data_IF_369635486826
#
_entry.id   IF_369635486826
#
_cell.length_a   1.000
_cell.length_b   1.000
_cell.length_c   1.000
_cell.angle_alpha   90.00
_cell.angle_beta   90.00
_cell.angle_gamma   90.00
#
_symmetry.space_group_name_H-M   'P 1'
#
loop_
_entity.id
_entity.type
_entity.pdbx_description
1 polymer ?
#
# COMPACT_ATOMS: atom_id res chain seq x y z
N UNK A 1 -7.71 2.19 -37.24
CA UNK A 1 -8.08 3.68 -36.27
C UNK A 1 -6.95 2.98 -35.00
N UNK A 2 -6.66 1.65 -34.69
CA UNK A 2 -6.68 0.80 -33.10
C UNK A 2 -4.93 1.48 -33.23
N UNK A 3 -4.39 1.27 -34.32
CA UNK A 3 -2.38 1.31 -34.15
C UNK A 3 -2.58 2.50 -33.63
N UNK A 4 -3.44 3.72 -33.88
CA UNK A 4 -2.45 5.12 -33.49
C UNK A 4 -2.85 5.60 -32.41
N UNK A 5 -3.67 5.16 -31.51
CA UNK A 5 -4.21 5.16 -30.25
C UNK A 5 -3.14 4.33 -29.42
N UNK A 6 -2.93 3.25 -29.66
CA UNK A 6 -1.87 2.36 -29.01
C UNK A 6 -0.23 2.85 -29.33
N UNK A 7 0.15 3.56 -30.43
CA UNK A 7 1.48 4.27 -30.34
C UNK A 7 1.69 5.67 -29.67
N UNK A 8 0.30 6.84 -29.45
CA UNK A 8 0.36 7.63 -28.87
C UNK A 8 0.27 7.20 -27.56
N UNK A 9 -0.51 6.24 -26.53
CA UNK A 9 -0.05 5.69 -25.46
C UNK A 9 0.91 5.23 -24.61
N UNK A 10 1.87 4.96 -25.60
CA UNK A 10 3.10 4.25 -24.97
C UNK A 10 4.16 5.05 -25.25
N UNK A 11 3.82 6.31 -26.27
CA UNK A 11 4.92 7.60 -26.12
C UNK A 11 4.85 8.29 -24.92
N UNK A 12 4.02 8.64 -24.26
CA UNK A 12 3.27 8.90 -23.08
C UNK A 12 3.70 8.41 -21.88
N UNK A 13 3.79 7.01 -21.72
CA UNK A 13 3.96 6.36 -20.91
C UNK A 13 5.63 6.58 -20.46
N UNK A 14 6.20 6.06 -21.73
CA UNK A 14 7.89 6.62 -22.12
C UNK A 14 8.27 7.47 -21.50
N UNK A 15 7.89 8.64 -21.90
CA UNK A 15 8.06 10.15 -21.43
C UNK A 15 7.98 10.13 -19.94
N UNK A 16 7.14 9.33 -19.09
CA UNK A 16 6.66 9.73 -18.09
C UNK A 16 7.72 8.50 -17.15
N UNK A 17 8.22 7.61 -17.40
CA UNK A 17 8.99 7.00 -17.11
C UNK A 17 10.75 7.51 -16.92
N UNK A 18 11.04 8.51 -17.62
CA UNK A 18 12.20 9.39 -17.76
C UNK A 18 11.83 10.23 -16.47
N UNK A 19 10.79 10.88 -16.04
CA UNK A 19 10.57 11.77 -15.33
C UNK A 19 10.90 10.90 -13.86
N UNK A 20 10.15 9.94 -13.67
CA UNK A 20 10.51 9.09 -12.51
C UNK A 20 12.28 8.69 -12.61
N UNK A 21 12.92 8.61 -12.92
CA UNK A 21 14.32 7.83 -13.53
C UNK A 21 14.51 9.40 -12.78
N UNK A 22 14.05 10.60 -13.23
CA UNK A 22 14.93 11.85 -13.10
C UNK A 22 14.53 11.80 -11.61
N UNK A 23 13.56 11.97 -11.27
CA UNK A 23 13.16 12.55 -10.04
C UNK A 23 13.78 11.70 -8.75
N UNK A 24 13.95 10.06 -9.29
CA UNK A 24 14.73 8.93 -8.04
C UNK A 24 16.42 9.52 -8.11
N UNK A 25 16.83 10.36 -9.02
CA UNK A 25 18.41 10.02 -8.95
C UNK A 25 18.42 11.72 -8.57
N UNK A 26 17.70 12.43 -8.71
CA UNK A 26 17.35 13.45 -7.79
C UNK A 26 17.21 13.41 -6.02
N UNK A 27 16.29 12.60 -5.70
CA UNK A 27 16.42 12.06 -4.69
C UNK A 27 17.27 11.48 -4.28
N UNK A 28 17.98 10.73 -4.61
CA UNK A 28 19.36 9.53 -3.95
C UNK A 28 20.43 10.73 -3.93
N UNK A 29 20.62 11.83 -4.29
CA UNK A 29 22.00 12.93 -4.00
C UNK A 29 22.65 12.46 -5.34
N UNK A 30 22.91 11.99 -6.33
CA UNK A 30 22.98 11.22 -7.45
C UNK A 30 23.76 12.29 -8.55
N UNK A 31 22.99 13.69 -7.73
CA UNK A 31 23.19 14.60 -9.61
C UNK A 31 23.12 16.25 -8.11
N UNK A 32 24.87 16.11 -7.51
CA UNK A 32 24.78 17.45 -7.33
C UNK A 32 25.12 18.41 -8.37
N UNK A 33 25.70 17.57 -9.59
CA UNK A 33 26.36 18.41 -10.80
C UNK A 33 25.55 17.90 -12.17
N UNK A 34 25.02 19.09 -12.73
CA UNK A 34 24.05 19.11 -13.72
C UNK A 34 24.15 17.88 -14.72
N UNK A 35 22.62 17.27 -14.81
CA UNK A 35 22.74 15.98 -15.61
C UNK A 35 23.42 15.81 -17.05
N UNK A 36 23.89 15.21 -17.35
CA UNK A 36 24.62 15.17 -19.06
C UNK A 36 23.67 14.56 -20.34
N UNK A 37 22.55 15.50 -21.06
CA UNK A 37 21.93 14.77 -22.23
C UNK A 37 21.63 13.26 -21.90
N UNK A 38 22.52 12.47 -22.05
CA UNK A 38 23.12 11.37 -21.98
C UNK A 38 22.49 10.31 -21.11
N UNK A 39 22.15 10.72 -19.47
CA UNK A 39 20.65 9.78 -19.19
C UNK A 39 19.76 10.27 -19.53
N UNK A 40 19.06 11.22 -19.86
CA UNK A 40 18.14 11.18 -20.73
C UNK A 40 17.98 10.07 -22.17
N UNK A 41 18.93 10.56 -22.73
CA UNK A 41 19.03 9.99 -24.06
C UNK A 41 18.84 8.35 -23.53
N UNK A 42 19.55 7.58 -22.72
CA UNK A 42 19.85 6.14 -22.63
C UNK A 42 18.18 6.16 -21.97
N UNK A 43 17.68 7.20 -21.15
CA UNK A 43 16.17 6.39 -20.91
C UNK A 43 15.41 6.37 -21.60
N UNK A 44 15.05 7.29 -22.37
CA UNK A 44 14.13 7.19 -23.84
C UNK A 44 15.05 6.20 -24.72
N UNK A 45 16.25 5.88 -24.96
CA UNK A 45 16.33 4.85 -26.00
C UNK A 45 16.30 3.40 -25.23
N UNK A 46 16.63 3.18 -23.97
CA UNK A 46 15.72 1.65 -23.50
C UNK A 46 14.17 1.62 -23.41
N UNK A 47 13.62 2.50 -23.37
CA UNK A 47 12.36 3.06 -23.57
C UNK A 47 11.47 2.77 -25.21
N UNK A 48 12.21 2.82 -26.15
CA UNK A 48 12.01 2.77 -27.33
C UNK A 48 12.11 1.02 -27.84
N UNK A 49 12.80 0.66 -27.12
CA UNK A 49 13.77 -0.56 -27.45
C UNK A 49 12.53 -1.87 -26.59
N UNK A 50 11.84 -1.12 -25.50
CA UNK A 50 10.50 -1.81 -24.86
C UNK A 50 9.08 -1.96 -25.75
N UNK A 51 9.16 -1.51 -26.19
CA UNK A 51 7.63 -1.13 -27.58
C UNK A 51 7.65 -2.29 -28.22
N UNK A 52 8.89 -3.12 -29.01
CA UNK A 52 8.48 -4.02 -29.85
C UNK A 52 8.28 -5.94 -29.20
N UNK A 53 8.35 -5.81 -27.64
CA UNK A 53 8.56 -7.06 -26.77
C UNK A 53 7.11 -7.35 -26.48
N UNK A 54 6.15 -7.03 -26.83
CA UNK A 54 4.81 -7.19 -26.19
C UNK A 54 4.40 -8.73 -25.82
N UNK A 55 4.82 -9.77 -26.33
CA UNK A 55 4.69 -10.75 -24.94
C UNK A 55 5.74 -11.69 -24.34
N UNK A 56 7.16 -10.96 -24.43
CA UNK A 56 8.32 -11.28 -23.61
C UNK A 56 8.34 -10.21 -22.61
N UNK A 57 7.82 -9.22 -22.70
CA UNK A 57 7.71 -7.92 -21.51
C UNK A 57 7.02 -7.92 -20.61
N UNK A 58 5.92 -9.20 -20.13
CA UNK A 58 5.20 -9.53 -19.08
C UNK A 58 6.16 -9.18 -17.41
N UNK A 59 7.31 -10.23 -17.82
CA UNK A 59 8.11 -10.40 -16.51
C UNK A 59 8.96 -8.44 -16.01
N UNK A 60 9.18 -8.25 -17.47
CA UNK A 60 9.63 -6.40 -16.94
C UNK A 60 8.60 -5.60 -16.81
N UNK A 61 7.31 -5.28 -17.07
CA UNK A 61 6.01 -4.95 -16.85
C UNK A 61 5.74 -5.24 -15.42
N UNK A 62 5.46 -6.74 -14.82
CA UNK A 62 5.50 -6.47 -13.36
C UNK A 62 6.44 -5.95 -12.45
N UNK A 63 7.84 -6.27 -13.09
CA UNK A 63 8.67 -5.81 -11.98
C UNK A 63 8.57 -4.40 -12.08
N UNK A 64 8.58 -3.57 -12.85
CA UNK A 64 8.26 -2.12 -13.05
C UNK A 64 6.82 -1.65 -12.09
N UNK A 65 5.98 -2.45 -12.25
CA UNK A 65 4.75 -2.03 -11.43
C UNK A 65 5.52 -2.32 -9.99
N UNK A 66 5.67 -3.54 -10.11
CA UNK A 66 6.75 -4.15 -8.24
C UNK A 66 7.00 -2.84 -7.62
N UNK A 67 8.21 -2.23 -8.34
CA UNK A 67 8.99 -1.36 -8.07
C UNK A 67 8.34 0.13 -8.05
N UNK A 68 7.34 0.54 -8.72
CA UNK A 68 6.39 1.45 -8.75
C UNK A 68 5.75 1.48 -7.33
N UNK A 69 4.76 0.40 -7.18
CA UNK A 69 3.93 0.08 -6.15
C UNK A 69 4.89 0.21 -5.20
N UNK A 70 6.22 -0.49 -4.84
CA UNK A 70 7.27 0.46 -3.75
C UNK A 70 7.37 1.80 -3.07
N UNK A 71 7.55 2.50 -4.58
CA UNK A 71 7.75 4.03 -4.06
C UNK A 71 5.89 4.52 -3.91
N UNK A 72 5.66 3.88 -4.41
CA UNK A 72 4.05 4.44 -3.55
C UNK A 72 3.32 3.92 -2.35
N UNK A 73 3.65 2.89 -1.82
CA UNK A 73 3.59 2.78 -0.50
C UNK A 73 4.55 3.29 0.49
N UNK A 74 5.31 3.89 0.47
CA UNK A 74 6.08 4.96 1.38
C UNK A 74 5.15 6.32 1.42
N UNK A 75 4.11 6.54 0.28
CA UNK A 75 2.84 7.58 0.13
C UNK A 75 2.41 7.80 1.29
N UNK A 76 1.77 6.75 1.80
CA UNK A 76 1.09 6.12 2.88
C UNK A 76 1.27 7.00 4.03
N UNK A 77 2.43 6.42 4.13
CA UNK A 77 3.27 7.25 5.51
C UNK A 77 3.12 8.92 5.56
N UNK A 78 3.24 9.36 4.49
CA UNK A 78 3.53 10.78 4.42
C UNK A 78 2.13 11.42 4.70
N UNK A 79 1.05 10.56 3.68
CA UNK A 79 -0.16 11.31 4.12
C UNK A 79 -0.72 10.95 5.17
N UNK A 80 -0.28 10.05 6.30
CA UNK A 80 -0.30 9.53 7.32
C UNK A 80 0.03 10.88 8.24
N UNK A 81 1.48 11.41 7.92
CA UNK A 81 1.83 12.24 9.03
C UNK A 81 1.48 13.31 8.33
N UNK A 82 1.06 13.92 7.27
CA UNK A 82 0.42 15.26 6.86
C UNK A 82 -1.24 15.44 7.84
N UNK A 83 -1.85 14.30 7.80
CA UNK A 83 -3.02 14.31 7.93
C UNK A 83 -3.43 14.50 9.55
N UNK A 84 -1.97 13.77 10.42
CA UNK A 84 -1.47 14.02 12.00
C UNK A 84 -1.41 15.52 11.99
N UNK A 85 -1.09 16.16 11.58
CA UNK A 85 -0.24 17.41 11.61
C UNK A 85 1.14 17.37 11.17
N UNK A 86 2.10 16.44 11.30
CA UNK A 86 3.17 15.77 11.31
C UNK A 86 3.89 16.23 10.06
N UNK A 87 4.94 17.06 10.46
CA UNK A 87 5.88 17.33 8.86
C UNK A 87 6.38 15.90 8.27
N UNK A 88 6.08 16.20 7.26
CA UNK A 88 7.13 15.32 6.13
C UNK A 88 8.11 15.18 6.06
N UNK A 89 9.29 14.35 6.64
CA UNK A 89 10.36 14.27 6.32
C UNK A 89 11.15 15.41 4.63
N UNK A 90 11.01 15.27 4.26
CA UNK A 90 10.66 15.95 2.88
C UNK A 90 9.59 16.33 1.37
N UNK A 91 9.33 17.17 1.13
CA UNK A 91 8.35 17.45 0.26
C UNK A 91 8.40 16.87 -0.93
N UNK A 92 9.92 17.01 -1.18
CA UNK A 92 10.34 16.05 -2.99
C UNK A 92 10.24 14.67 -2.60
N UNK A 93 10.14 14.50 -1.37
CA UNK A 93 10.23 12.88 -1.12
C UNK A 93 8.59 12.20 -1.34
N UNK A 94 8.17 12.89 -0.62
CA UNK A 94 6.53 12.79 -0.41
C UNK A 94 5.90 13.16 -1.99
N UNK A 95 6.59 13.96 -3.11
CA UNK A 95 5.95 14.14 -4.69
C UNK A 95 6.43 13.00 -5.41
N UNK A 96 7.71 12.23 -4.93
CA UNK A 96 8.54 11.36 -5.61
C UNK A 96 7.55 10.28 -5.34
N UNK A 97 7.03 10.01 -4.19
CA UNK A 97 6.27 8.88 -3.98
C UNK A 97 4.89 9.07 -4.53
N UNK A 98 4.47 10.25 -4.65
CA UNK A 98 2.90 10.28 -5.31
C UNK A 98 3.44 9.77 -6.63
N UNK A 99 4.33 10.39 -7.32
CA UNK A 99 4.69 10.06 -8.59
C UNK A 99 5.03 8.74 -9.05
N UNK A 100 5.42 7.78 -7.93
CA UNK A 100 5.42 6.33 -8.34
C UNK A 100 4.35 5.86 -8.27
N UNK A 101 3.37 6.09 -6.93
CA UNK A 101 2.00 5.50 -6.87
C UNK A 101 1.48 5.85 -8.27
N UNK A 102 1.16 6.88 -8.95
CA UNK A 102 0.37 6.95 -10.39
C UNK A 102 1.29 6.57 -11.24
N UNK A 103 2.23 6.31 -11.52
CA UNK A 103 3.60 5.10 -12.26
C UNK A 103 2.97 3.87 -12.07
N UNK A 104 2.82 3.16 -11.10
CA UNK A 104 2.12 2.03 -10.59
C UNK A 104 0.96 1.61 -11.07
N UNK A 105 0.18 2.82 -11.12
CA UNK A 105 -1.56 2.26 -11.26
C UNK A 105 -1.48 2.56 -12.65
N UNK A 106 -0.78 3.00 -13.69
CA UNK A 106 -0.57 3.43 -14.93
C UNK A 106 0.02 1.98 -15.39
N UNK A 107 0.75 1.49 -15.30
CA UNK A 107 1.66 0.28 -15.61
C UNK A 107 0.70 -0.87 -15.34
N UNK A 108 -0.20 -1.22 -14.07
CA UNK A 108 -0.75 -2.02 -13.25
C UNK A 108 -1.88 -2.30 -14.90
N UNK A 109 -2.55 -0.84 -15.15
CA UNK A 109 -3.63 -1.03 -15.76
C UNK A 109 -3.69 -1.34 -17.49
N UNK A 110 -2.30 -0.97 -17.75
CA UNK A 110 -1.35 -1.79 -19.38
C UNK A 110 -1.23 -3.01 -19.13
N UNK A 111 -0.88 -3.61 -17.69
CA UNK A 111 -0.32 -5.31 -17.95
C UNK A 111 -2.06 -5.77 -18.15
N UNK A 112 -2.89 -5.19 -17.15
CA UNK A 112 -4.51 -5.89 -16.60
C UNK A 112 -4.86 -5.90 -18.41
N UNK A 113 -4.72 -4.66 -18.97
CA UNK A 113 -5.50 -4.60 -20.40
C UNK A 113 -4.61 -5.70 -21.46
N UNK A 114 -3.42 -6.15 -21.12
CA UNK A 114 -2.82 -6.89 -21.95
C UNK A 114 -3.14 -8.21 -21.69
N UNK A 115 -3.37 -8.32 -20.08
CA UNK A 115 -3.40 -10.04 -19.70
C UNK A 115 -5.49 -10.37 -19.64
N UNK A 116 -5.74 -9.25 -19.88
CA UNK A 116 -7.36 -9.27 -19.31
C UNK A 116 -8.37 -9.93 -20.52
N UNK A 117 -7.56 -10.45 -21.68
CA UNK A 117 -8.39 -11.37 -22.98
C UNK A 117 -8.18 -12.66 -22.57
N UNK A 118 -7.58 -13.56 -21.54
CA UNK A 118 -7.41 -14.83 -21.24
C UNK A 118 -8.25 -15.34 -20.16
N UNK A 119 -8.71 -14.97 -19.30
CA UNK A 119 -9.54 -15.28 -17.96
C UNK A 119 -10.32 -15.13 -17.92
N UNK A 120 -11.83 -15.70 -18.64
CA UNK A 120 -13.22 -15.74 -18.47
C UNK A 120 -14.01 -16.92 -18.68
N UNK A 121 -13.33 -17.87 -17.60
CA UNK A 121 -13.73 -19.40 -17.44
C UNK A 121 -13.60 -20.12 -16.21
N UNK A 122 -13.48 -18.93 -15.10
CA UNK A 122 -12.88 -19.90 -13.86
C UNK A 122 -14.65 -19.93 -12.68
N UNK A 123 -15.51 -20.97 -12.90
CA UNK A 123 -16.21 -21.23 -12.23
C UNK A 123 -16.11 -20.66 -10.87
N UNK A 124 -17.84 -20.01 -10.66
CA UNK A 124 -18.39 -19.69 -9.22
C UNK A 124 -17.43 -20.14 -8.47
N UNK A 125 -16.76 -20.02 -7.19
CA UNK A 125 -16.55 -20.85 -6.05
C UNK A 125 -18.04 -21.54 -4.93
N UNK A 126 -18.31 -22.23 -4.94
CA UNK A 126 -19.82 -22.78 -5.05
C UNK A 126 -19.97 -23.20 -3.07
N UNK A 127 -18.70 -22.89 -2.48
CA UNK A 127 -18.42 -22.72 -1.34
C UNK A 127 -19.22 -21.64 -0.43
N UNK A 128 -19.46 -22.30 1.21
CA UNK A 128 -20.14 -21.16 2.01
C UNK A 128 -18.70 -20.15 2.72
N UNK A 129 -19.45 -18.92 2.32
CA UNK A 129 -18.73 -17.66 2.31
C UNK A 129 -17.74 -17.51 3.16
N UNK A 130 -16.50 -17.12 2.75
CA UNK A 130 -15.35 -16.76 3.82
C UNK A 130 -15.34 -16.18 5.12
N UNK A 131 -16.21 -16.61 5.80
CA UNK A 131 -16.82 -15.90 7.24
C UNK A 131 -15.60 -15.49 8.23
N UNK A 132 -14.52 -16.67 8.31
CA UNK A 132 -13.27 -16.24 8.88
C UNK A 132 -12.14 -15.83 8.38
N UNK A 133 -12.65 -15.18 6.87
CA UNK A 133 -11.59 -14.08 6.53
C UNK A 133 -11.46 -12.48 7.38
N UNK A 134 -12.55 -12.20 8.11
CA UNK A 134 -12.72 -10.99 8.88
C UNK A 134 -12.07 -11.14 10.02
N UNK A 135 -11.96 -12.58 10.67
CA UNK A 135 -11.66 -13.22 12.33
C UNK A 135 -10.03 -13.18 11.66
N UNK A 136 -9.49 -13.70 10.55
CA UNK A 136 -7.98 -13.68 10.62
C UNK A 136 -7.28 -12.59 9.80
N UNK A 137 -7.82 -11.55 9.67
CA UNK A 137 -7.32 -10.15 9.28
C UNK A 137 -7.46 -9.19 10.42
N UNK A 138 -8.57 -9.55 11.51
CA UNK A 138 -8.28 -8.84 13.16
C UNK A 138 -7.04 -9.64 13.82
N UNK A 139 -7.23 -10.76 13.69
CA UNK A 139 -6.36 -12.03 14.57
C UNK A 139 -4.77 -11.03 14.28
N UNK A 140 -4.37 -10.54 12.72
CA UNK A 140 -3.12 -9.84 12.94
C UNK A 140 -2.95 -9.01 13.48
N UNK A 141 -3.54 -7.84 13.94
CA UNK A 141 -3.52 -6.86 15.00
C UNK A 141 -3.77 -7.49 16.51
N UNK A 142 -3.54 -8.41 16.82
CA UNK A 142 -3.40 -8.78 17.85
C UNK A 142 -2.24 -8.46 18.31
N UNK A 143 -1.14 -8.83 17.79
CA UNK A 143 0.40 -8.62 18.62
C UNK A 143 0.61 -7.06 18.84
N UNK A 144 -0.05 -5.97 18.08
CA UNK A 144 -0.19 -4.67 17.53
C UNK A 144 -0.75 -4.00 18.83
N UNK A 145 -1.87 -4.44 18.90
CA UNK A 145 -3.31 -3.84 20.23
C UNK A 145 -2.36 -4.22 21.61
N UNK A 146 -2.21 -5.54 21.35
CA UNK A 146 -1.21 -6.08 22.91
C UNK A 146 -0.10 -4.96 23.13
N UNK A 147 0.85 -4.75 22.16
CA UNK A 147 1.77 -3.71 22.43
C UNK A 147 1.19 -1.83 22.57
N UNK A 148 0.42 -1.54 21.94
CA UNK A 148 -0.30 -0.58 22.23
C UNK A 148 -0.77 -0.45 24.00
N UNK A 149 -2.03 -1.46 24.33
CA UNK A 149 -2.47 -1.07 25.28
C UNK A 149 -1.24 -1.22 26.42
N UNK A 150 0.27 -2.07 26.41
CA UNK A 150 1.04 -2.31 27.53
C UNK A 150 1.61 -0.85 27.32
N UNK A 151 1.75 0.06 26.31
CA UNK A 151 2.22 1.17 26.10
C UNK A 151 1.02 2.02 27.01
N UNK A 152 0.03 2.07 26.69
CA UNK A 152 -1.28 3.01 27.15
C UNK A 152 -1.25 2.38 28.96
N UNK A 153 -1.03 1.46 29.02
CA UNK A 153 -0.88 1.38 30.72
C UNK A 153 0.29 1.75 31.37
N UNK A 154 0.81 2.40 30.59
CA UNK A 154 2.29 2.93 31.17
C UNK A 154 3.21 2.28 31.17
N UNK A 155 3.34 0.60 30.75
CA UNK A 155 4.40 -0.17 30.40
C UNK A 155 5.50 0.60 29.42
N UNK A 156 7.09 -0.36 29.70
CA UNK A 156 7.84 -0.42 28.93
C UNK A 156 7.42 -1.78 27.50
N UNK A 157 7.49 -1.18 26.24
CA UNK A 157 8.05 -2.55 25.31
C UNK A 157 9.06 -1.79 24.35
N UNK A 158 10.15 -2.48 23.78
CA UNK A 158 11.07 -2.64 23.09
C UNK A 158 12.17 -1.16 23.51
N UNK A 159 12.10 -1.11 24.38
CA UNK A 159 12.76 -0.45 25.47
C UNK A 159 12.72 0.83 25.66
N UNK A 160 11.29 1.09 25.54
CA UNK A 160 10.53 2.42 25.25
C UNK A 160 9.42 2.56 26.01
N UNK A 161 9.20 3.06 27.19
CA UNK A 161 8.02 3.47 27.75
C UNK A 161 7.24 4.45 27.29
N UNK A 162 5.72 4.17 27.76
CA UNK A 162 4.36 5.10 27.51
C UNK A 162 4.47 6.58 27.60
N UNK A 163 5.07 6.99 28.21
CA UNK A 163 5.87 8.38 28.64
C UNK A 163 6.86 8.86 27.61
N UNK A 164 7.69 8.07 27.19
CA UNK A 164 8.24 8.49 26.02
C UNK A 164 8.04 8.82 24.82
N UNK A 165 6.54 7.73 24.23
CA UNK A 165 6.41 7.60 23.51
C UNK A 165 5.49 9.36 23.04
N UNK A 166 4.89 9.39 24.32
CA UNK A 166 3.81 10.87 24.42
C UNK A 166 5.22 12.17 24.16
N UNK A 167 5.89 12.07 24.97
CA UNK A 167 7.00 12.85 25.05
C UNK A 167 7.36 13.15 23.60
N UNK A 168 7.88 12.58 22.83
CA UNK A 168 8.08 12.39 21.77
C UNK A 168 7.03 12.96 20.69
N UNK A 169 6.19 12.39 20.58
CA UNK A 169 4.90 13.00 19.95
C UNK A 169 4.49 14.50 19.96
N UNK A 170 4.64 14.89 21.36
CA UNK A 170 4.78 16.53 21.99
C UNK A 170 5.89 17.09 21.02
N UNK A 171 7.01 16.70 21.02
CA UNK A 171 8.25 17.07 20.26
C UNK A 171 8.13 17.15 19.04
N UNK A 172 7.47 16.23 18.29
CA UNK A 172 7.06 16.26 16.79
C UNK A 172 5.67 17.35 16.79
N UNK A 173 5.22 17.76 17.35
CA UNK A 173 4.22 18.61 17.23
C UNK A 173 2.64 18.24 17.29
N UNK A 174 2.44 17.03 17.79
CA UNK A 174 1.21 16.68 17.69
C UNK A 174 -0.03 17.58 18.83
N UNK A 175 -0.78 17.70 17.67
CA UNK A 175 -2.21 18.66 18.55
C UNK A 175 -2.45 17.98 19.82
N UNK A 176 -2.86 18.46 20.57
CA UNK A 176 -3.18 18.55 22.21
C UNK A 176 -4.62 17.49 21.69
N UNK A 177 -5.79 17.20 20.90
CA UNK A 177 -6.48 16.53 20.55
C UNK A 177 -5.83 15.02 20.38
N UNK A 178 -4.74 14.99 19.66
CA UNK A 178 -3.80 13.66 19.30
C UNK A 178 -2.56 13.32 20.52
N UNK A 179 -2.54 14.28 21.40
CA UNK A 179 -1.84 14.11 22.67
C UNK A 179 -2.58 13.28 24.21
N UNK A 180 -4.13 13.96 23.93
CA UNK A 180 -5.02 13.42 24.94
C UNK A 180 -5.36 11.79 24.45
N UNK A 181 -5.42 11.57 23.06
CA UNK A 181 -5.60 10.36 22.46
C UNK A 181 -4.70 9.61 22.68
N UNK A 182 -3.66 9.72 22.67
CA UNK A 182 -2.23 9.12 22.96
C UNK A 182 -2.22 8.60 24.43
N UNK A 183 -2.76 9.47 25.45
CA UNK A 183 -2.44 9.22 26.73
C UNK A 183 -3.47 8.00 27.08
N UNK A 184 -4.45 7.81 26.32
CA UNK A 184 -5.27 6.09 26.08
C UNK A 184 -4.62 5.23 25.76
N UNK A 185 -3.41 5.42 25.14
CA UNK A 185 -3.01 4.66 23.82
C UNK A 185 -3.87 4.45 22.69
N UNK A 186 -4.70 5.05 22.88
CA UNK A 186 -5.13 5.61 21.39
C UNK A 186 -4.34 6.23 20.04
N UNK A 187 -3.60 5.84 19.53
CA UNK A 187 -3.15 6.67 18.27
C UNK A 187 -3.70 6.59 17.06
N UNK A 188 -3.90 7.51 16.30
CA UNK A 188 -3.80 7.62 14.87
C UNK A 188 -4.18 6.18 14.37
N UNK A 189 -3.28 5.49 14.65
CA UNK A 189 -2.78 3.90 13.63
C UNK A 189 -3.86 2.92 14.10
N UNK A 190 -4.05 3.20 15.55
CA UNK A 190 -5.61 1.91 16.34
C UNK A 190 -6.68 2.78 16.04
N UNK A 191 -7.07 4.35 15.49
CA UNK A 191 -8.70 4.68 14.97
C UNK A 191 -8.15 4.14 13.52
N UNK A 192 -7.18 3.98 12.64
CA UNK A 192 -7.17 3.24 11.24
C UNK A 192 -7.55 2.22 11.17
N UNK A 193 -6.79 1.46 12.10
CA UNK A 193 -7.20 -0.29 12.38
C UNK A 193 -8.39 -0.58 12.89
N UNK A 194 -9.30 0.30 13.37
CA UNK A 194 -10.49 -0.16 13.72
C UNK A 194 -11.51 0.34 12.40
N UNK A 195 -11.27 1.63 12.14
CA UNK A 195 -12.06 1.74 10.49
C UNK A 195 -11.81 0.26 9.29
N UNK A 196 -10.60 -0.07 9.46
CA UNK A 196 -9.85 -1.23 8.94
C UNK A 196 -10.91 -2.29 8.96
N UNK A 197 -11.19 -2.69 10.25
CA UNK A 197 -11.57 -3.68 10.49
C UNK A 197 -13.13 -4.01 10.29
N UNK A 198 -13.96 -2.65 10.55
CA UNK A 198 -14.81 -2.06 10.67
C UNK A 198 -15.52 -2.35 8.81
N UNK A 199 -14.69 -2.32 7.94
CA UNK A 199 -14.38 -2.11 6.24
C UNK A 199 -14.48 -3.65 6.03
N UNK A 200 -13.44 -4.15 7.04
CA UNK A 200 -13.42 -5.83 6.93
C UNK A 200 -14.58 -6.64 6.72
N UNK A 201 -15.41 -6.02 7.93
CA UNK A 201 -17.09 -7.00 8.54
C UNK A 201 -17.41 -6.71 7.54
N UNK A 202 -17.98 -4.77 6.64
CA UNK A 202 -18.87 -4.56 5.94
C UNK A 202 -18.58 -5.30 4.46
N UNK A 203 -17.01 -5.57 4.16
CA UNK A 203 -16.98 -6.58 3.32
C UNK A 203 -17.95 -8.10 3.05
N UNK A 204 -17.63 -8.53 4.32
CA UNK A 204 -18.51 -10.08 4.54
C UNK A 204 -19.78 -10.19 5.07
N UNK A 205 -20.06 -9.19 6.05
CA UNK A 205 -21.75 -9.10 6.40
C UNK A 205 -22.36 -9.02 5.48
N UNK A 206 -24.30 -9.36 5.80
CA UNK A 206 -24.94 -9.00 5.50
C UNK A 206 -25.25 -7.34 5.22
N UNK A 207 -25.10 -6.99 6.53
CA UNK A 207 -25.43 -5.62 6.45
C UNK A 207 -24.63 -4.62 5.35
N UNK A 208 -23.55 -5.19 5.13
CA UNK A 208 -22.69 -3.99 3.99
C UNK A 208 -23.21 -4.11 2.72
N UNK A 209 -24.38 -5.11 2.49
CA UNK A 209 -24.84 -5.32 1.27
C UNK A 209 -25.48 -4.42 0.44
N UNK A 210 -25.87 -3.56 2.28
CA UNK A 210 -27.51 -2.58 1.80
C UNK A 210 -26.55 -1.30 1.98
N UNK A 211 -25.15 -0.94 1.61
CA UNK A 211 -24.57 0.30 1.63
C UNK A 211 -24.14 0.58 -0.03
N UNK A 212 -24.34 1.52 -0.61
CA UNK A 212 -24.13 1.41 -1.96
C UNK A 212 -22.95 1.20 -2.54
N UNK A 213 -22.48 0.00 -3.38
CA UNK A 213 -21.37 -0.69 -3.56
C UNK A 213 -20.47 0.18 -4.11
N UNK A 214 -20.44 1.40 -4.23
CA UNK A 214 -19.51 2.32 -3.58
C UNK A 214 -18.58 2.91 -2.81
N UNK A 215 -19.59 2.85 -1.84
CA UNK A 215 -18.81 3.12 -0.51
C UNK A 215 -18.27 2.71 0.22
N UNK A 216 -18.28 0.87 0.43
CA UNK A 216 -17.16 0.08 0.89
C UNK A 216 -16.46 -0.27 0.12
N UNK A 217 -16.35 -0.27 -1.42
CA UNK A 217 -15.56 -0.94 -2.35
C UNK A 217 -14.63 -0.23 -2.98
N UNK A 218 -14.76 1.04 -2.74
CA UNK A 218 -13.32 1.99 -3.09
C UNK A 218 -12.54 1.94 -2.12
N UNK A 219 -13.06 2.18 -0.69
CA UNK A 219 -11.77 2.09 0.22
C UNK A 219 -11.08 0.97 0.38
N UNK A 220 -11.86 -0.26 0.26
CA UNK A 220 -11.41 -1.76 0.60
C UNK A 220 -10.11 -1.61 -0.55
N UNK A 221 -10.42 -1.33 -2.02
CA UNK A 221 -9.41 -1.22 -3.28
C UNK A 221 -8.45 -0.86 -2.88
N UNK A 222 -8.47 0.88 -2.23
CA UNK A 222 -7.29 1.88 -2.01
C UNK A 222 -6.72 1.03 -1.20
N UNK A 223 -7.33 0.86 0.28
CA UNK A 223 -6.31 -0.04 1.19
C UNK A 223 -5.89 -1.83 0.78
N UNK A 224 -5.98 -2.24 -0.07
CA UNK A 224 -5.50 -3.72 -0.72
C UNK A 224 -4.58 -3.08 -1.17
N UNK A 225 -4.34 -2.19 -2.30
CA UNK A 225 -3.38 -1.93 -3.29
C UNK A 225 -2.55 -1.06 -2.37
N UNK A 226 -2.50 -0.64 -0.97
CA UNK A 226 -1.57 0.28 -0.31
C UNK A 226 -0.92 -1.13 0.69
N UNK A 227 -1.71 -1.52 1.24
CA UNK A 227 -1.19 -2.22 2.57
C UNK A 227 -0.51 -3.92 2.22
N UNK A 228 -1.34 -4.47 1.36
CA UNK A 228 -0.67 -5.22 0.68
C UNK A 228 0.67 -5.41 0.17
N UNK A 229 1.47 -4.38 -0.54
CA UNK A 229 2.52 -4.45 -1.09
C UNK A 229 3.53 -3.62 0.07
N UNK A 230 3.14 -2.78 1.07
CA UNK A 230 3.33 -1.90 2.29
C UNK A 230 3.75 -3.01 3.02
N UNK A 231 2.92 -4.13 3.42
CA UNK A 231 3.14 -4.70 4.23
C UNK A 231 4.12 -6.31 4.17
N UNK A 232 3.83 -6.89 2.74
CA UNK A 232 5.16 -7.55 2.34
C UNK A 232 6.23 -7.13 1.95
N UNK A 233 6.52 -6.03 1.32
CA UNK A 233 7.87 -5.52 0.90
C UNK A 233 8.58 -5.08 2.23
N UNK A 234 7.88 -4.53 3.39
CA UNK A 234 8.27 -4.52 4.33
C UNK A 234 8.92 -5.53 5.64
N UNK A 235 8.21 -6.48 5.25
CA UNK A 235 8.06 -8.30 5.44
C UNK A 235 9.48 -8.78 4.81
N UNK A 236 9.72 -8.53 3.80
CA UNK A 236 10.84 -8.62 3.24
C UNK A 236 12.39 -7.69 3.77
N UNK A 237 11.64 -6.55 3.54
CA UNK A 237 12.83 -5.71 4.57
C UNK A 237 13.39 -6.59 6.02
N UNK A 238 12.66 -6.72 6.54
CA UNK A 238 12.68 -7.61 7.52
C UNK A 238 13.45 -8.57 7.98
N UNK A 239 13.39 -9.22 6.90
CA UNK A 239 14.14 -10.60 6.69
C UNK A 239 15.57 -10.22 6.60
N UNK A 240 15.55 -9.05 5.62
CA UNK A 240 17.18 -8.85 5.14
C UNK A 240 17.83 -8.29 6.32
N UNK A 241 17.39 -7.55 7.20
CA UNK A 241 17.63 -6.58 8.25
C UNK A 241 18.07 -7.52 9.04
N UNK A 242 17.16 -8.33 9.91
CA UNK A 242 17.25 -9.30 11.16
C UNK A 242 18.73 -10.57 10.34
N UNK A 243 18.93 -10.84 8.97
CA UNK A 243 20.51 -11.45 8.80
C UNK A 243 21.28 -10.40 8.99
N UNK A 244 21.63 -9.20 8.59
CA UNK A 244 22.39 -8.45 8.83
C UNK A 244 22.68 -8.20 7.36
N UNK A 245 22.16 -8.32 6.27
CA UNK A 245 21.87 -8.32 4.78
C UNK A 245 21.61 -6.64 4.56
N UNK A 246 20.74 -6.29 5.89
CA UNK A 246 20.79 -4.38 5.46
C UNK A 246 20.72 -3.20 6.79
N UNK A 247 21.19 -2.73 6.82
CA UNK A 247 21.25 -2.06 8.25
C UNK A 247 19.50 -1.67 8.33
N UNK A 248 19.45 -1.45 9.33
CA UNK A 248 17.97 -0.67 10.43
C UNK A 248 18.53 0.21 11.06
N UNK A 249 18.00 1.61 11.05
CA UNK A 249 18.21 2.64 12.69
C UNK A 249 17.32 2.54 13.38
N UNK A 250 17.86 2.64 14.40
CA UNK A 250 17.30 2.61 15.50
C UNK A 250 16.39 3.86 15.78
N UNK A 251 16.26 5.32 15.52
CA UNK A 251 15.24 5.91 15.09
C UNK A 251 14.81 6.19 16.10
N UNK A 252 13.85 6.12 16.97
CA UNK A 252 12.99 6.75 18.06
C UNK A 252 13.35 5.67 19.71
N UNK A 253 14.06 4.26 18.64
CA UNK A 253 14.50 3.09 19.87
C UNK A 253 15.61 3.08 20.22
N UNK A 254 15.62 2.74 21.55
CA UNK A 254 17.16 2.58 22.12
C UNK A 254 18.05 1.64 21.26
N UNK A 255 17.43 0.72 20.80
CA UNK A 255 18.44 -0.16 19.78
C UNK A 255 17.62 -0.74 18.25
N UNK A 256 18.24 -1.04 17.56
CA UNK A 256 18.20 -1.68 16.08
C UNK A 256 17.71 -2.62 16.70
N UNK A 257 17.41 -3.49 17.83
CA UNK A 257 16.84 -5.01 18.32
C UNK A 257 15.43 -4.76 18.41
N UNK A 258 15.72 -3.39 19.50
CA UNK A 258 14.35 -3.01 19.46
C UNK A 258 12.97 -2.58 18.67
N UNK A 259 13.78 -1.93 17.34
CA UNK A 259 13.41 -1.50 16.05
C UNK A 259 12.80 -2.57 15.43
N UNK A 260 13.75 -3.31 15.30
CA UNK A 260 12.81 -4.73 14.45
C UNK A 260 12.40 -5.47 15.08
N UNK A 261 12.30 -5.49 16.50
CA UNK A 261 10.85 -6.49 17.13
C UNK A 261 9.45 -5.57 16.80
N UNK A 262 9.70 -3.81 17.00
CA UNK A 262 7.82 -3.28 17.03
C UNK A 262 7.77 -3.32 15.41
N UNK A 263 9.28 -3.54 14.18
CA UNK A 263 8.80 -3.52 12.90
C UNK A 263 8.17 -4.43 12.29
N UNK A 264 9.00 -5.69 12.88
CA UNK A 264 7.83 -7.20 12.56
C UNK A 264 6.35 -7.08 12.90
N UNK A 265 6.44 -6.52 14.53
CA UNK A 265 4.52 -6.52 15.12
C UNK A 265 3.98 -5.71 13.68
N UNK A 266 4.16 -4.76 13.23
CA UNK A 266 3.64 -3.61 12.58
C UNK A 266 3.79 -4.17 10.94
N UNK A 267 4.92 -4.58 10.73
CA UNK A 267 4.45 -4.63 8.99
C UNK A 267 3.48 -6.36 8.80
N UNK A 268 3.81 -7.19 9.87
CA UNK A 268 3.11 -8.94 9.94
C UNK A 268 1.62 -8.20 9.94
N UNK A 269 0.88 -7.12 10.88
CA UNK A 269 -0.27 -6.59 10.72
C UNK A 269 -0.73 -6.45 9.68
N UNK A 270 -0.07 -5.49 9.09
CA UNK A 270 -0.51 -4.32 7.69
C UNK A 270 -0.74 -5.76 6.99
N UNK A 271 0.31 -6.53 6.81
CA UNK A 271 0.68 -7.69 5.70
C UNK A 271 -0.65 -8.57 5.77
N UNK A 272 -0.66 -9.19 6.72
CA UNK A 272 -2.15 -10.08 7.24
C UNK A 272 -3.50 -9.70 6.87
N UNK A 273 -3.69 -8.38 7.77
CA UNK A 273 -4.67 -7.53 7.02
C UNK A 273 -4.84 -7.36 5.69
N UNK A 274 -4.04 -6.36 5.13
CA UNK A 274 -3.86 -6.37 3.90
C UNK A 274 -4.12 -7.42 2.56
N UNK A 275 -3.88 -8.69 3.28
CA UNK A 275 -4.45 -9.80 2.49
C UNK A 275 -5.70 -10.51 2.64
N UNK A 276 -6.33 -10.19 3.78
CA UNK A 276 -7.30 -10.38 4.53
C UNK A 276 -8.40 -9.58 3.19
N UNK A 277 -8.01 -8.02 3.37
CA UNK A 277 -8.82 -7.19 2.67
C UNK A 277 -8.81 -7.27 1.35
N UNK A 278 -7.90 -8.17 0.62
CA UNK A 278 -7.78 -8.30 -0.88
C UNK A 278 -8.36 -9.55 -0.77
N UNK A 279 -8.77 -10.20 -0.41
CA UNK A 279 -9.42 -11.69 -0.24
C UNK A 279 -11.11 -10.89 -0.02
N UNK A 280 -11.41 -10.21 1.17
CA UNK A 280 -12.73 -9.83 1.43
C UNK A 280 -13.39 -8.58 0.28
N UNK A 281 -12.28 -8.05 -0.35
CA UNK A 281 -12.63 -7.39 -1.64
C UNK A 281 -13.05 -7.79 -2.49
N UNK A 282 -12.13 -8.89 -3.04
CA UNK A 282 -12.61 -9.78 -4.35
C UNK A 282 -13.75 -10.89 -3.83
N UNK A 283 -14.40 -10.81 -2.86
CA UNK A 283 -15.28 -11.67 -2.30
C UNK A 283 -16.48 -10.80 -2.50
N UNK A 284 -16.43 -9.65 -1.60
CA UNK A 284 -17.23 -8.82 -1.74
C UNK A 284 -17.75 -8.19 -3.67
N UNK A 285 -16.85 -7.85 -4.37
CA UNK A 285 -16.87 -7.80 -5.96
C UNK A 285 -17.47 -8.79 -6.79
N UNK A 286 -17.28 -9.89 -6.33
CA UNK A 286 -18.28 -11.47 -7.34
C UNK A 286 -19.30 -11.45 -6.47
N UNK A 287 -20.17 -11.01 -5.39
CA UNK A 287 -21.10 -11.31 -4.90
C UNK A 287 -22.31 -10.09 -5.27
N UNK A 288 -21.33 -8.55 -5.20
CA UNK A 288 -22.22 -7.81 -5.96
C UNK A 288 -22.48 -7.82 -7.38
N UNK A 289 -21.78 -8.31 -8.21
CA UNK A 289 -21.75 -8.61 -9.38
C UNK A 289 -23.08 -9.38 -9.64
N UNK A 290 -23.44 -10.61 -9.11
CA UNK A 290 -24.46 -11.73 -9.34
C UNK A 290 -25.87 -10.75 -9.27
N UNK A 291 -25.96 -10.12 -8.31
CA UNK A 291 -27.02 -9.03 -8.14
C UNK A 291 -27.37 -7.60 -8.69
N UNK A 292 -26.89 -7.50 -9.34
CA UNK A 292 -26.86 -6.56 -11.20
C UNK A 292 -27.34 -7.02 -11.81
N UNK A 293 -27.18 -8.14 -12.32
CA UNK A 293 -27.46 -8.90 -13.60
C UNK A 293 -29.18 -8.79 -14.14
N UNK A 294 -29.30 -8.39 -15.75
CA UNK A 294 -30.55 -8.01 -15.85
C UNK A 294 -31.52 -9.15 -15.18
N UNK A 295 -32.60 -8.79 -14.16
CA UNK A 295 -33.37 -9.94 -14.07
C UNK A 295 -34.17 -10.74 -15.90
N UNK A 296 -33.73 -11.83 -15.55
CA UNK A 296 -34.32 -12.91 -17.02
C UNK A 296 -35.86 -12.43 -16.91
N UNK A 297 -35.73 -12.01 -17.79
CA UNK A 297 -37.70 -11.47 -18.07
C UNK A 297 -38.22 -12.65 -18.15
N UNK A 298 -38.61 -13.40 -17.29
CA UNK A 298 -39.47 -14.85 -17.20
C UNK A 298 -40.33 -14.57 -18.52
N UNK A 299 -40.41 -15.14 -19.51
CA UNK A 299 -40.71 -15.32 -20.96
C UNK A 299 -42.31 -16.17 -20.48
N UNK A 300 -43.21 -16.10 -20.59
CA UNK A 300 -44.88 -16.24 -20.36
C UNK A 300 -45.23 -17.51 -21.11
#
# INVERSE_FOLDING_TARGET
MTSKILTSNVATVCGWWAGVAGALAVGAGLLESRPPLAVWALAGAAAAAGAGLAARARVPLWAACGLSVTAGCTLLMDVIALLFGQRVDSVTGAVAHALGLVGALLTGAVAMAVTGRRDVAAGAPTGPPGRWIPYLGVLTFLPYVAMKLHWALGGTFAGVSGAEVLAESERNGASGLWLTLERWGLDATVLMALVGILLLFCLIRPWGLRLPRWLPLTPALIGTATLVPYGLLGLGYLVLAQTGAVGISSGAFHSEDDTLLVAWIGYTAFSGYGVALLAATRWYWRRTREHGGPTPLRRP
#
